data_IF_749876059803
#
_entry.id   IF_749876059803
#
_cell.length_a   1.000
_cell.length_b   1.000
_cell.length_c   1.000
_cell.angle_alpha   90.00
_cell.angle_beta   90.00
_cell.angle_gamma   90.00
#
_symmetry.space_group_name_H-M   'P 1'
#
loop_
_entity.id
_entity.type
_entity.pdbx_description
1 polymer ?
#
# COMPACT_ATOMS: atom_id res chain seq x y z
N UNK A 1 -90.89 -39.30 -15.13
CA UNK A 1 -89.73 -38.69 -14.64
C UNK A 1 -88.80 -39.08 -14.52
N UNK A 2 -87.85 -38.63 -15.31
CA UNK A 2 -86.36 -38.47 -15.85
C UNK A 2 -85.73 -37.07 -14.87
N UNK A 3 -84.98 -37.73 -13.66
CA UNK A 3 -83.91 -36.61 -13.18
C UNK A 3 -82.70 -36.90 -13.99
N UNK A 4 -82.45 -35.77 -14.82
CA UNK A 4 -81.08 -35.37 -14.94
C UNK A 4 -80.06 -34.72 -14.02
N UNK A 5 -78.79 -35.17 -14.28
CA UNK A 5 -77.65 -35.24 -12.81
C UNK A 5 -76.69 -34.12 -14.00
N UNK A 6 -76.56 -33.16 -13.62
CA UNK A 6 -75.76 -32.12 -14.02
C UNK A 6 -74.20 -32.22 -12.94
N UNK A 7 -73.20 -32.49 -14.36
CA UNK A 7 -71.88 -32.55 -13.63
C UNK A 7 -71.30 -31.07 -13.87
N UNK A 8 -70.72 -30.97 -12.97
CA UNK A 8 -70.14 -29.34 -12.83
C UNK A 8 -69.05 -29.25 -13.13
N UNK A 9 -67.59 -29.48 -14.02
CA UNK A 9 -65.85 -29.46 -14.00
C UNK A 9 -66.15 -28.26 -13.71
N UNK A 10 -64.77 -28.23 -12.55
CA UNK A 10 -64.44 -27.69 -11.95
C UNK A 10 -62.70 -27.30 -12.74
N UNK A 11 -62.32 -26.83 -13.25
CA UNK A 11 -61.34 -26.60 -14.40
C UNK A 11 -60.22 -26.07 -13.32
N UNK A 12 -59.26 -26.40 -12.39
CA UNK A 12 -58.67 -26.03 -11.39
C UNK A 12 -57.35 -25.51 -12.23
N UNK A 13 -57.30 -24.22 -12.85
CA UNK A 13 -55.87 -23.37 -13.22
C UNK A 13 -54.77 -23.63 -12.34
N UNK A 14 -54.00 -24.48 -12.41
CA UNK A 14 -52.62 -24.09 -11.34
C UNK A 14 -51.92 -23.71 -12.36
N UNK A 15 -51.47 -21.93 -11.76
CA UNK A 15 -50.82 -20.76 -12.40
C UNK A 15 -49.37 -21.17 -11.91
N UNK A 16 -48.18 -21.84 -12.49
CA UNK A 16 -47.03 -21.83 -11.81
C UNK A 16 -46.75 -20.88 -11.86
N UNK A 17 -46.04 -20.12 -11.06
CA UNK A 17 -45.62 -19.24 -10.62
C UNK A 17 -44.23 -19.19 -10.53
N UNK A 18 -43.69 -19.59 -11.87
CA UNK A 18 -42.05 -19.61 -11.79
C UNK A 18 -41.54 -18.20 -11.74
N UNK A 19 -41.62 -17.76 -10.66
CA UNK A 19 -40.43 -17.09 -10.00
C UNK A 19 -39.23 -17.02 -10.38
N UNK A 20 -38.93 -16.42 -11.48
CA UNK A 20 -37.29 -16.19 -11.64
C UNK A 20 -37.16 -15.49 -10.57
N UNK A 21 -36.12 -16.62 -9.42
CA UNK A 21 -35.05 -16.37 -8.66
C UNK A 21 -33.99 -15.83 -9.42
N UNK A 22 -34.00 -14.76 -9.66
CA UNK A 22 -32.83 -13.69 -10.40
C UNK A 22 -31.61 -13.88 -8.74
N UNK A 23 -30.74 -15.32 -8.84
CA UNK A 23 -29.57 -15.18 -8.06
C UNK A 23 -29.02 -14.03 -8.30
N UNK A 24 -29.32 -13.13 -7.22
CA UNK A 24 -28.28 -11.89 -7.25
C UNK A 24 -26.99 -12.42 -7.03
N UNK A 25 -26.52 -11.91 -8.22
CA UNK A 25 -24.98 -12.16 -8.07
C UNK A 25 -24.23 -11.94 -7.35
N UNK A 26 -23.38 -12.31 -6.34
CA UNK A 26 -22.63 -11.90 -5.21
C UNK A 26 -21.89 -11.03 -5.41
N UNK A 27 -21.92 -10.19 -5.15
CA UNK A 27 -20.86 -9.15 -5.23
C UNK A 27 -19.49 -9.24 -4.99
N UNK A 28 -18.73 -9.85 -5.68
CA UNK A 28 -17.18 -9.45 -5.69
C UNK A 28 -16.65 -8.15 -5.27
N UNK A 29 -16.25 -7.87 -4.10
CA UNK A 29 -15.16 -6.75 -4.27
C UNK A 29 -13.70 -7.05 -3.99
N UNK A 30 -12.94 -6.22 -4.37
CA UNK A 30 -11.37 -6.60 -4.52
C UNK A 30 -10.67 -5.35 -4.16
N UNK A 31 -9.99 -5.06 -2.99
CA UNK A 31 -9.15 -4.18 -2.45
C UNK A 31 -7.45 -4.35 -3.43
N UNK A 32 -6.92 -3.64 -3.92
CA UNK A 32 -5.93 -3.27 -4.21
C UNK A 32 -5.13 -2.11 -3.65
N UNK A 33 -4.33 -2.60 -2.60
CA UNK A 33 -2.83 -1.48 -2.74
C UNK A 33 -1.84 -1.39 -3.40
N UNK A 34 -1.32 -0.28 -3.67
CA UNK A 34 -0.06 -0.06 -4.74
C UNK A 34 0.91 0.83 -3.84
N UNK A 35 1.54 0.15 -4.40
CA UNK A 35 3.44 0.86 -3.55
C UNK A 35 4.56 0.69 -5.05
N UNK A 36 6.11 1.29 -4.76
CA UNK A 36 6.01 1.32 -5.98
C UNK A 36 7.60 0.62 -6.07
N UNK A 37 8.23 0.48 -4.87
CA UNK A 37 9.18 -0.08 -4.53
C UNK A 37 9.24 -1.50 -5.17
N UNK A 38 8.05 -2.17 -5.70
CA UNK A 38 8.43 -3.68 -6.04
C UNK A 38 7.64 -3.33 -7.43
N UNK A 39 7.84 -2.20 -8.28
CA UNK A 39 7.07 -2.50 -9.55
C UNK A 39 8.39 -2.40 -10.36
N UNK A 40 7.76 -3.11 -11.74
CA UNK A 40 9.00 -3.38 -12.39
C UNK A 40 9.68 -1.96 -12.66
N UNK A 41 11.59 -2.55 -12.86
CA UNK A 41 11.79 -1.66 -13.31
C UNK A 41 12.17 -0.68 -12.44
N UNK A 42 11.71 -0.65 -11.10
CA UNK A 42 11.81 0.12 -10.34
C UNK A 42 13.05 -0.15 -9.19
N UNK A 43 14.07 0.80 -8.82
CA UNK A 43 15.25 0.11 -8.19
C UNK A 43 15.86 0.98 -7.34
N UNK A 44 15.93 2.47 -7.45
CA UNK A 44 16.42 3.52 -7.18
C UNK A 44 15.79 4.64 -6.14
N UNK A 45 16.42 5.41 -5.08
CA UNK A 45 15.39 6.66 -5.28
C UNK A 45 15.56 7.44 -5.87
N UNK A 46 15.88 7.13 -7.25
CA UNK A 46 15.76 8.18 -8.20
C UNK A 46 14.48 8.15 -9.19
N UNK A 47 13.67 6.64 -8.81
CA UNK A 47 12.97 6.47 -9.12
C UNK A 47 11.59 6.72 -8.15
N UNK A 48 12.10 7.04 -6.78
CA UNK A 48 10.63 6.80 -6.17
C UNK A 48 10.02 8.24 -5.76
N UNK A 49 10.53 9.24 -5.84
CA UNK A 49 9.88 10.58 -5.39
C UNK A 49 9.66 11.53 -6.52
N UNK A 50 9.12 13.06 -6.13
CA UNK A 50 9.12 14.22 -7.06
C UNK A 50 10.17 14.63 -7.62
N UNK A 51 11.26 14.70 -6.83
CA UNK A 51 12.49 14.97 -6.91
C UNK A 51 13.55 14.21 -7.78
N UNK A 52 12.89 12.59 -7.90
CA UNK A 52 14.01 12.11 -8.86
C UNK A 52 13.79 12.03 -10.38
N UNK A 53 15.16 11.95 -10.49
CA UNK A 53 14.54 11.82 -12.73
C UNK A 53 14.23 10.95 -13.78
N UNK A 54 13.75 9.86 -12.71
CA UNK A 54 13.11 8.54 -13.62
C UNK A 54 11.60 8.59 -12.88
N UNK A 55 11.49 9.58 -11.46
CA UNK A 55 10.02 9.24 -10.98
C UNK A 55 8.59 9.10 -11.57
N UNK A 56 8.26 9.76 -12.98
CA UNK A 56 7.59 10.59 -13.82
C UNK A 56 7.63 8.92 -14.76
N UNK A 57 8.21 8.29 -15.25
CA UNK A 57 8.11 6.77 -15.38
C UNK A 57 8.17 5.85 -14.82
N UNK A 58 8.17 5.57 -13.67
CA UNK A 58 8.17 4.70 -12.48
C UNK A 58 6.84 4.89 -12.31
N UNK A 59 5.92 6.58 -12.22
CA UNK A 59 4.40 6.12 -12.24
C UNK A 59 3.54 5.37 -13.26
N UNK A 60 4.39 6.10 -14.29
CA UNK A 60 3.43 5.02 -15.48
C UNK A 60 3.77 3.81 -15.45
N UNK A 61 4.60 3.08 -15.23
CA UNK A 61 4.80 1.48 -14.62
C UNK A 61 3.86 1.20 -13.33
N UNK A 62 4.13 1.68 -12.40
CA UNK A 62 2.67 1.98 -11.32
C UNK A 62 1.30 1.84 -11.84
N UNK A 63 0.86 2.31 -12.43
CA UNK A 63 0.11 2.90 -13.31
C UNK A 63 -0.33 1.75 -14.60
N UNK A 64 0.10 1.12 -15.05
CA UNK A 64 -0.37 0.71 -15.65
C UNK A 64 -0.44 -1.43 -15.36
N UNK A 65 0.91 -1.51 -14.18
CA UNK A 65 0.25 -2.68 -12.91
C UNK A 65 -0.96 -2.38 -12.73
N UNK A 66 -0.98 -1.56 -12.03
CA UNK A 66 -2.52 -1.31 -11.35
C UNK A 66 -3.47 -1.62 -12.16
N UNK A 67 -3.86 -1.03 -13.65
CA UNK A 67 -4.68 -1.21 -14.60
C UNK A 67 -5.04 -2.35 -15.07
N UNK A 68 -3.16 -3.13 -15.19
CA UNK A 68 -3.54 -4.78 -15.63
C UNK A 68 -4.14 -5.59 -14.61
N UNK A 69 -4.00 -5.30 -12.89
CA UNK A 69 -4.85 -5.80 -12.27
C UNK A 69 -6.06 -5.85 -12.00
N UNK A 70 -6.57 -4.10 -12.40
CA UNK A 70 -8.22 -4.06 -12.45
C UNK A 70 -8.64 -4.43 -13.11
N UNK A 71 -8.42 -4.49 -14.15
CA UNK A 71 -8.72 -5.01 -15.50
C UNK A 71 -9.11 -6.72 -15.49
N UNK A 72 -7.81 -7.36 -14.66
CA UNK A 72 -7.75 -8.65 -14.53
C UNK A 72 -8.68 -9.06 -13.77
N UNK A 73 -8.79 -8.20 -12.58
CA UNK A 73 -9.81 -8.55 -11.52
C UNK A 73 -11.36 -8.71 -12.42
N UNK A 74 -11.64 -7.51 -13.06
CA UNK A 74 -13.08 -7.31 -13.86
C UNK A 74 -13.23 -8.64 -14.04
N UNK A 75 -12.38 -8.96 -15.03
CA UNK A 75 -12.51 -10.02 -16.08
C UNK A 75 -12.38 -11.38 -15.43
N UNK A 76 -12.22 -11.72 -14.40
CA UNK A 76 -12.45 -12.72 -13.43
C UNK A 76 -13.20 -12.58 -12.49
N UNK A 77 -14.25 -11.81 -12.54
CA UNK A 77 -15.87 -11.30 -12.01
C UNK A 77 -16.09 -10.72 -11.16
N UNK A 78 -14.66 -9.42 -10.55
CA UNK A 78 -15.19 -8.51 -9.64
C UNK A 78 -16.41 -7.46 -9.94
N UNK A 79 -16.93 -6.83 -9.07
CA UNK A 79 -18.17 -6.55 -9.55
C UNK A 79 -17.88 -4.89 -8.67
N UNK A 80 -16.91 -4.79 -8.02
CA UNK A 80 -16.46 -3.49 -7.64
C UNK A 80 -14.95 -3.87 -7.31
N UNK A 81 -14.01 -2.85 -7.38
CA UNK A 81 -12.87 -2.58 -7.41
C UNK A 81 -12.01 -1.37 -6.36
N UNK A 82 -11.44 -1.22 -5.11
CA UNK A 82 -10.98 0.05 -4.53
C UNK A 82 -9.61 -0.55 -4.81
N UNK A 83 -8.77 0.61 -5.05
CA UNK A 83 -7.55 0.80 -5.51
C UNK A 83 -7.00 2.21 -3.94
N UNK A 84 -6.01 1.80 -3.14
CA UNK A 84 -5.24 2.58 -2.71
C UNK A 84 -4.17 3.21 -3.11
N UNK A 85 -3.82 4.04 -3.84
CA UNK A 85 -2.00 4.61 -3.85
C UNK A 85 -1.06 4.97 -2.55
N UNK A 86 -0.36 4.01 -2.41
CA UNK A 86 0.02 3.83 -1.11
C UNK A 86 1.35 3.88 -1.26
N UNK A 87 2.05 4.87 -1.76
CA UNK A 87 3.88 5.09 -1.75
C UNK A 87 3.53 6.17 -1.38
N UNK A 88 4.68 6.30 -0.45
CA UNK A 88 5.04 8.30 -0.33
C UNK A 88 4.09 8.96 0.07
N UNK A 89 3.64 9.52 -0.48
CA UNK A 89 2.61 11.14 -0.36
C UNK A 89 1.32 10.47 -1.03
N UNK A 90 1.31 9.40 -1.53
CA UNK A 90 -0.29 8.86 -1.93
C UNK A 90 -0.90 9.55 -3.33
N UNK A 91 0.58 9.71 -4.01
CA UNK A 91 -0.14 10.91 -5.03
C UNK A 91 0.94 10.71 -6.81
N UNK A 92 0.65 8.99 -6.77
CA UNK A 92 1.84 8.09 -7.54
C UNK A 92 0.97 7.78 -9.03
N UNK A 93 -0.07 7.52 -8.72
CA UNK A 93 -0.66 7.02 -9.89
C UNK A 93 -1.58 8.28 -10.91
N UNK A 94 -1.17 8.04 -12.08
CA UNK A 94 -2.02 8.80 -12.98
C UNK A 94 -3.58 8.49 -13.24
N UNK A 95 -4.23 9.09 -12.59
CA UNK A 95 -5.74 9.04 -12.26
C UNK A 95 -6.34 8.80 -14.00
N UNK A 96 -6.22 9.64 -14.68
CA UNK A 96 -7.06 9.78 -16.13
C UNK A 96 -5.94 8.57 -17.15
N UNK A 97 -5.14 7.86 -16.46
CA UNK A 97 -4.65 6.28 -17.24
C UNK A 97 -5.84 5.44 -16.66
N UNK A 98 -6.02 5.43 -15.86
CA UNK A 98 -7.02 3.87 -15.07
C UNK A 98 -8.65 3.59 -15.05
N UNK A 99 -8.86 2.68 -15.30
CA UNK A 99 -10.93 2.16 -15.57
C UNK A 99 -11.22 3.08 -14.62
N UNK A 100 -12.00 3.57 -15.46
CA UNK A 100 -13.27 4.52 -15.07
C UNK A 100 -14.35 4.07 -13.65
N UNK A 101 -14.58 2.87 -13.52
CA UNK A 101 -15.34 1.80 -12.97
C UNK A 101 -14.58 1.78 -11.39
N UNK A 102 -13.74 2.13 -10.92
CA UNK A 102 -12.89 1.75 -9.84
C UNK A 102 -12.91 2.81 -8.69
N UNK A 103 -12.89 3.04 -7.50
CA UNK A 103 -12.56 3.72 -6.43
C UNK A 103 -10.64 4.05 -6.46
N UNK A 104 -10.88 5.22 -6.15
CA UNK A 104 -9.34 5.42 -5.80
C UNK A 104 -9.02 6.15 -4.34
N UNK A 105 -8.09 5.64 -2.98
CA UNK A 105 -7.83 6.38 -2.30
C UNK A 105 -6.52 7.40 -2.50
N UNK A 106 -6.41 8.40 -2.29
CA UNK A 106 -5.19 9.50 -2.58
C UNK A 106 -4.55 10.16 -1.14
N UNK A 107 -3.16 10.20 -1.09
CA UNK A 107 -2.70 10.81 -0.14
C UNK A 107 -2.97 10.62 1.34
N UNK A 108 -1.96 11.31 2.10
CA UNK A 108 -1.92 11.11 3.43
C UNK A 108 -2.38 12.13 4.35
N UNK A 109 -2.22 11.96 5.53
CA UNK A 109 -2.19 10.96 6.53
C UNK A 109 -3.84 10.11 6.44
N UNK A 110 -3.55 9.11 7.02
CA UNK A 110 -5.01 8.39 6.80
C UNK A 110 -4.89 7.04 7.86
N UNK A 111 -6.45 6.98 8.98
CA UNK A 111 -6.41 6.14 9.91
C UNK A 111 -5.65 4.61 9.50
N UNK A 112 -6.08 3.96 8.46
CA UNK A 112 -5.85 2.56 7.74
C UNK A 112 -4.61 2.50 7.09
N UNK A 113 -3.58 3.78 7.16
CA UNK A 113 -2.31 3.82 6.38
C UNK A 113 -2.90 3.36 4.59
N UNK A 114 -1.97 2.89 4.74
CA UNK A 114 -2.32 2.04 2.84
C UNK A 114 -3.20 1.38 2.91
N UNK A 115 -4.07 0.82 3.19
CA UNK A 115 -5.20 -0.09 3.95
C UNK A 115 -6.62 1.08 4.33
N UNK A 116 -6.25 2.27 3.96
CA UNK A 116 -7.63 3.01 3.87
C UNK A 116 -8.91 2.71 3.10
N UNK A 117 -10.22 2.69 3.54
CA UNK A 117 -11.10 2.28 2.75
C UNK A 117 -11.36 0.84 2.80
N UNK A 118 -10.79 0.00 3.48
CA UNK A 118 -10.79 -1.73 3.58
C UNK A 118 -11.91 -1.60 4.44
N UNK A 119 -13.02 -2.38 4.50
CA UNK A 119 -14.21 -2.91 5.55
C UNK A 119 -14.18 -4.35 4.78
N UNK A 120 -15.16 -4.78 5.99
CA UNK A 120 -15.75 -6.54 6.10
C UNK A 120 -16.76 -6.71 4.73
N UNK A 121 -16.57 -6.05 3.97
CA UNK A 121 -17.25 -6.44 2.83
C UNK A 121 -16.53 -6.86 1.76
N UNK A 122 -15.08 -6.76 1.87
CA UNK A 122 -14.49 -6.98 0.39
C UNK A 122 -13.68 -8.49 0.42
N UNK A 123 -14.46 -9.17 -0.21
CA UNK A 123 -13.58 -10.47 -0.17
C UNK A 123 -12.26 -10.90 -0.39
N UNK A 124 -11.22 -9.84 -1.13
CA UNK A 124 -10.07 -10.31 -1.15
C UNK A 124 -9.06 -8.83 -1.35
N UNK A 125 -7.67 -8.97 -1.09
CA UNK A 125 -6.60 -8.10 -0.76
C UNK A 125 -5.47 -8.38 -1.77
N UNK A 126 -4.86 -7.62 -3.34
CA UNK A 126 -4.15 -7.46 -4.02
C UNK A 126 -3.29 -6.41 -3.09
N UNK A 127 -1.70 -7.12 -3.44
CA UNK A 127 -0.72 -6.04 -3.22
C UNK A 127 -0.07 -5.91 -4.35
N UNK A 128 0.62 -4.21 -4.77
CA UNK A 128 1.29 -4.99 -5.75
C UNK A 128 2.21 -3.64 -5.59
N UNK A 129 3.33 -3.86 -6.43
CA UNK A 129 4.70 -3.50 -6.45
C UNK A 129 5.40 -3.44 -4.51
N UNK A 130 5.16 -4.06 -3.70
CA UNK A 130 5.80 -4.59 -2.86
C UNK A 130 7.03 -4.07 -2.08
N UNK A 131 7.70 -4.49 -0.83
CA UNK A 131 9.00 -4.76 -0.75
C UNK A 131 9.30 -5.41 0.49
N UNK A 132 10.30 -5.92 0.50
CA UNK A 132 11.07 -6.45 1.95
C UNK A 132 10.89 -5.35 2.73
N UNK A 133 10.50 -6.02 4.15
CA UNK A 133 10.80 -5.42 5.67
C UNK A 133 11.93 -5.15 5.72
N UNK A 134 12.37 -4.09 6.91
CA UNK A 134 13.65 -3.68 7.04
C UNK A 134 14.90 -4.60 7.42
N UNK A 135 13.94 -5.38 8.18
CA UNK A 135 15.42 -6.20 8.53
C UNK A 135 15.80 -7.31 7.64
N UNK A 136 15.24 -7.27 6.66
CA UNK A 136 15.69 -8.32 5.56
C UNK A 136 16.84 -7.73 4.29
N UNK A 137 18.09 -8.62 4.11
CA UNK A 137 18.65 -8.09 3.47
C UNK A 137 19.11 -8.57 2.29
N UNK A 138 17.95 -9.07 1.44
CA UNK A 138 17.78 -10.05 0.31
C UNK A 138 16.90 -8.56 -0.76
N UNK A 139 16.19 -8.05 -0.35
CA UNK A 139 15.11 -7.36 -1.41
C UNK A 139 15.59 -5.93 -1.50
N UNK A 140 15.41 -5.36 -2.74
CA UNK A 140 15.16 -4.37 -3.58
C UNK A 140 14.59 -3.35 -2.63
N UNK A 141 14.96 -2.48 -2.09
CA UNK A 141 14.42 -0.93 -1.38
C UNK A 141 13.93 -1.42 -0.03
N UNK A 142 14.61 -2.67 0.49
CA UNK A 142 14.01 -3.20 2.18
C UNK A 142 13.64 -2.01 2.36
N UNK A 143 12.62 -1.82 3.51
CA UNK A 143 11.93 -0.96 4.47
C UNK A 143 10.69 -1.22 5.21
N UNK A 144 10.35 -0.95 6.22
CA UNK A 144 9.39 -0.80 6.48
C UNK A 144 8.81 0.61 7.19
N UNK A 145 8.09 0.94 6.53
CA UNK A 145 6.88 2.77 6.47
C UNK A 145 8.18 3.75 5.95
N UNK A 146 9.49 3.79 6.50
CA UNK A 146 10.33 4.64 6.72
C UNK A 146 11.69 4.48 6.09
N UNK A 147 12.58 4.16 5.39
CA UNK A 147 13.89 3.63 5.49
C UNK A 147 14.97 4.49 5.98
N UNK A 148 14.60 6.07 6.24
CA UNK A 148 15.33 7.40 7.24
C UNK A 148 14.94 6.91 8.13
N UNK A 149 14.30 6.63 8.32
CA UNK A 149 13.70 6.52 10.47
C UNK A 149 13.52 5.65 11.78
N UNK A 150 13.44 4.31 10.65
CA UNK A 150 12.73 3.17 11.21
C UNK A 150 13.82 2.08 11.22
N UNK A 151 14.13 1.01 11.99
CA UNK A 151 14.94 0.43 11.75
C UNK A 151 14.15 -1.70 12.10
N UNK A 152 13.12 -1.33 12.51
CA UNK A 152 12.07 -2.58 12.84
C UNK A 152 10.99 -2.40 12.92
N UNK A 153 9.48 -2.83 12.85
CA UNK A 153 8.44 -2.96 13.12
C UNK A 153 8.30 -3.98 13.67
N UNK A 154 7.61 -4.38 14.62
CA UNK A 154 6.98 -5.39 15.20
C UNK A 154 6.02 -5.79 15.70
N UNK A 155 4.84 -6.77 15.22
CA UNK A 155 3.39 -6.85 15.46
C UNK A 155 3.57 -8.69 16.54
N UNK A 156 3.19 -7.97 17.82
CA UNK A 156 3.18 -9.43 18.53
C UNK A 156 4.62 -9.97 18.41
N UNK A 157 5.72 -9.45 18.60
CA UNK A 157 6.88 -9.88 18.60
C UNK A 157 7.88 -10.04 17.33
N UNK A 158 6.57 -10.29 16.14
CA UNK A 158 7.41 -10.87 15.04
C UNK A 158 7.58 -9.35 13.98
N UNK A 159 9.17 -9.28 13.31
CA UNK A 159 9.21 -8.59 12.23
C UNK A 159 8.18 -8.39 11.33
N UNK A 160 8.00 -7.12 10.74
CA UNK A 160 6.87 -7.13 9.93
C UNK A 160 7.55 -6.50 8.33
N UNK A 161 7.06 -6.59 7.29
CA UNK A 161 7.06 -5.51 6.48
C UNK A 161 5.85 -4.92 6.18
N UNK A 162 5.83 -3.79 5.61
CA UNK A 162 4.75 -3.53 4.59
C UNK A 162 3.45 -4.16 4.61
N UNK A 163 3.57 -5.04 3.86
CA UNK A 163 2.66 -6.24 3.49
C UNK A 163 2.44 -7.16 4.82
N UNK A 164 2.91 -7.28 6.05
CA UNK A 164 3.00 -8.07 6.84
C UNK A 164 1.98 -6.87 7.72
N UNK A 165 1.83 -6.11 7.90
CA UNK A 165 0.89 -5.05 8.82
C UNK A 165 -0.09 -4.73 8.14
N UNK A 166 -0.18 -4.57 6.84
CA UNK A 166 -1.00 -4.37 5.14
C UNK A 166 -2.38 -5.66 5.71
N UNK A 167 -1.35 -6.92 5.77
CA UNK A 167 -1.91 -8.50 5.89
C UNK A 167 -2.96 -8.36 7.07
N UNK A 168 -2.18 -8.18 8.16
CA UNK A 168 -2.55 -7.84 9.83
C UNK A 168 -4.32 -6.74 9.68
N UNK A 169 -3.99 -5.76 9.16
CA UNK A 169 -4.86 -4.79 9.01
C UNK A 169 -6.11 -5.55 7.97
N UNK A 170 -5.91 -5.83 6.92
CA UNK A 170 -7.06 -7.12 5.88
C UNK A 170 -7.78 -8.53 7.05
N UNK A 171 -6.79 -8.23 7.99
CA UNK A 171 -7.06 -9.85 9.12
C UNK A 171 -8.21 -9.33 9.79
N UNK A 172 -8.04 -8.42 10.40
CA UNK A 172 -8.61 -7.59 11.30
C UNK A 172 -10.45 -7.47 11.21
N UNK A 173 -10.19 -6.81 9.56
CA UNK A 173 -11.94 -6.85 8.48
C UNK A 173 -12.21 -8.35 8.27
N UNK A 174 -11.38 -9.77 8.49
CA UNK A 174 -11.93 -10.74 7.88
C UNK A 174 -11.88 -11.04 6.51
N UNK A 175 -10.44 -10.05 5.95
CA UNK A 175 -10.25 -9.65 4.38
C UNK A 175 -8.79 -11.06 4.35
N UNK A 176 -8.61 -11.50 3.43
CA UNK A 176 -7.59 -12.70 3.09
C UNK A 176 -6.95 -11.72 1.97
N UNK A 177 -5.59 -11.51 2.03
CA UNK A 177 -4.52 -11.23 1.01
C UNK A 177 -4.53 -11.97 0.34
N UNK A 178 -4.51 -12.49 -1.61
CA UNK A 178 -4.89 -13.17 -1.82
C UNK A 178 -3.88 -13.25 -3.15
N UNK A 179 -2.80 -12.28 -3.19
CA UNK A 179 -1.74 -12.06 -4.27
C UNK A 179 -1.02 -10.86 -3.89
N UNK A 180 0.54 -10.82 -3.85
CA UNK A 180 1.31 -9.80 -4.01
C UNK A 180 2.20 -10.00 -4.73
N UNK A 181 2.91 -8.63 -5.66
CA UNK A 181 3.61 -8.42 -6.63
C UNK A 181 5.26 -7.65 -5.87
N UNK A 182 6.01 -7.88 -7.21
CA UNK A 182 7.38 -7.00 -6.59
C UNK A 182 8.47 -8.03 -6.76
N UNK A 183 9.71 -7.98 -5.96
CA UNK A 183 11.14 -8.68 -5.84
C UNK A 183 10.30 -10.03 -6.03
N UNK A 184 11.68 -10.76 -5.89
CA UNK A 184 11.58 -12.76 -5.36
C UNK A 184 11.46 -12.40 -3.76
N UNK A 185 12.56 -11.33 -3.22
CA UNK A 185 12.22 -11.81 -1.99
C UNK A 185 11.15 -11.22 -1.18
N UNK A 186 9.97 -10.30 -1.57
CA UNK A 186 9.17 -9.97 -1.31
C UNK A 186 7.93 -10.91 -1.59
N UNK A 187 7.96 -11.46 -2.52
CA UNK A 187 6.75 -12.72 -2.75
C UNK A 187 7.27 -13.85 -1.89
N UNK A 188 8.74 -14.29 -1.67
CA UNK A 188 9.08 -15.35 -0.42
C UNK A 188 9.06 -14.65 0.49
N UNK A 189 8.87 -14.09 1.00
CA UNK A 189 8.58 -13.33 2.21
C UNK A 189 6.98 -13.16 2.82
N UNK A 190 6.45 -12.58 1.50
CA UNK A 190 4.90 -12.84 2.10
C UNK A 190 4.46 -14.05 2.28
N UNK A 191 4.86 -14.89 1.14
CA UNK A 191 4.23 -16.54 0.89
C UNK A 191 4.46 -17.15 2.48
N UNK A 192 5.60 -16.92 2.82
CA UNK A 192 6.04 -17.56 4.16
C UNK A 192 5.08 -17.06 4.92
N UNK A 193 4.74 -15.88 5.13
CA UNK A 193 4.02 -15.35 6.29
C UNK A 193 2.78 -15.35 6.30
N UNK A 194 1.58 -15.76 4.69
CA UNK A 194 0.31 -15.67 4.60
C UNK A 194 0.28 -17.08 3.79
N UNK A 195 0.84 -18.30 3.33
CA UNK A 195 0.53 -19.34 3.09
C UNK A 195 0.28 -19.89 1.41
N UNK A 196 -0.39 -20.17 1.52
CA UNK A 196 -0.40 -20.34 -0.41
C UNK A 196 -1.19 -18.85 -1.37
N UNK A 197 -0.78 -17.72 -1.22
CA UNK A 197 -1.17 -16.92 -1.99
C UNK A 197 -0.20 -16.80 -2.95
N UNK A 198 -1.21 -15.84 -4.60
CA UNK A 198 -0.46 -16.11 -5.80
C UNK A 198 0.87 -15.30 -5.87
N UNK A 199 1.64 -15.57 -6.16
CA UNK A 199 2.98 -14.06 -6.35
C UNK A 199 3.57 -14.01 -7.37
N UNK A 200 3.88 -12.39 -7.90
CA UNK A 200 4.11 -12.49 -9.29
C UNK A 200 5.39 -11.99 -8.72
N UNK A 201 6.28 -12.27 -9.51
CA UNK A 201 7.79 -11.67 -9.19
C UNK A 201 8.37 -11.03 -10.61
N UNK A 202 8.15 -9.91 -10.43
CA UNK A 202 8.73 -9.05 -11.45
C UNK A 202 10.33 -8.57 -11.53
N UNK A 203 10.59 -9.02 -10.61
CA UNK A 203 12.07 -8.61 -10.92
C UNK A 203 13.09 -9.41 -9.73
N UNK A 204 14.23 -9.60 -9.66
CA UNK A 204 14.93 -10.29 -8.55
C UNK A 204 15.98 -9.46 -8.24
N UNK A 205 16.22 -9.70 -6.94
CA UNK A 205 17.12 -8.51 -6.32
C UNK A 205 18.56 -9.23 -6.64
N UNK A 206 19.27 -7.89 -6.67
CA UNK A 206 21.17 -8.45 -6.19
C UNK A 206 21.59 -7.43 -4.75
N UNK A 207 20.77 -7.00 -4.87
CA UNK A 207 21.14 -6.15 -3.71
C UNK A 207 19.58 -5.21 -3.25
N UNK A 208 19.87 -4.17 -2.62
CA UNK A 208 19.31 -3.00 -2.29
C UNK A 208 18.94 -1.78 -3.57
N UNK A 209 19.65 -1.52 -4.05
CA UNK A 209 19.73 -0.68 -5.33
C UNK A 209 20.06 -1.57 -6.72
N UNK A 210 20.09 -2.84 -6.71
CA UNK A 210 20.65 -3.55 -7.72
C UNK A 210 19.55 -4.71 -8.08
N UNK A 211 18.86 -5.05 -9.24
CA UNK A 211 17.97 -5.96 -9.68
C UNK A 211 18.23 -6.47 -11.40
N UNK A 212 18.02 -7.51 -11.51
CA UNK A 212 17.75 -8.06 -13.04
C UNK A 212 15.71 -7.80 -12.85
N UNK A 213 15.40 -7.20 -13.70
CA UNK A 213 13.82 -6.95 -13.99
C UNK A 213 13.35 -7.55 -15.18
N UNK A 214 12.08 -7.68 -15.13
CA UNK A 214 11.03 -8.02 -16.00
C UNK A 214 11.13 -6.91 -16.99
N UNK A 215 10.73 -6.95 -18.21
CA UNK A 215 9.96 -5.50 -19.31
C UNK A 215 9.18 -5.43 -18.54
N UNK A 216 8.59 -4.24 -19.08
CA UNK A 216 7.11 -3.97 -18.01
C UNK A 216 5.57 -4.87 -19.09
N UNK A 217 5.76 -5.11 -20.09
CA UNK A 217 4.76 -5.38 -20.93
C UNK A 217 4.79 -7.02 -20.12
N UNK A 218 5.71 -7.66 -20.28
CA UNK A 218 5.70 -9.21 -19.50
C UNK A 218 5.42 -8.96 -18.07
N UNK A 219 5.86 -7.68 -17.31
CA UNK A 219 5.21 -8.10 -15.78
C UNK A 219 3.46 -7.67 -15.62
N UNK A 220 3.29 -6.78 -16.84
CA UNK A 220 1.77 -6.51 -16.73
C UNK A 220 1.51 -7.61 -17.30
N UNK A 221 1.13 -8.65 -17.83
CA UNK A 221 1.15 -10.03 -18.18
C UNK A 221 0.88 -11.11 -17.29
N UNK A 222 2.08 -11.22 -16.74
CA UNK A 222 2.08 -11.81 -15.71
C UNK A 222 1.25 -11.29 -13.99
N UNK A 223 1.03 -10.31 -14.02
CA UNK A 223 0.12 -9.37 -13.06
C UNK A 223 -1.23 -10.00 -13.71
N UNK A 224 -1.87 -9.41 -14.61
CA UNK A 224 -3.00 -10.49 -15.25
C UNK A 224 -3.37 -11.68 -14.83
N UNK A 225 -2.66 -12.81 -15.11
CA UNK A 225 -2.49 -13.96 -15.31
C UNK A 225 -2.56 -14.03 -13.45
N UNK A 226 -1.60 -13.77 -12.61
CA UNK A 226 -1.51 -13.63 -11.19
C UNK A 226 -2.90 -13.17 -10.70
N UNK A 227 -3.56 -12.21 -11.25
CA UNK A 227 -5.04 -11.76 -10.43
C UNK A 227 -6.07 -12.49 -10.85
N UNK A 228 -6.12 -13.21 -12.08
CA UNK A 228 -7.20 -14.26 -12.32
C UNK A 228 -7.00 -15.51 -11.85
N UNK A 229 -5.91 -16.11 -11.49
CA UNK A 229 -5.54 -17.03 -10.26
C UNK A 229 -6.28 -17.20 -9.15
N UNK A 230 -5.66 -15.70 -8.49
CA UNK A 230 -5.82 -15.40 -6.89
C UNK A 230 -7.10 -15.00 -7.21
N UNK A 231 -7.98 -14.67 -7.88
CA UNK A 231 -9.85 -14.51 -7.64
C UNK A 231 -10.34 -15.72 -7.67
N UNK A 232 -9.70 -16.99 -8.72
CA UNK A 232 -10.35 -18.01 -9.02
C UNK A 232 -10.11 -18.64 -7.34
N UNK A 233 -9.47 -18.27 -6.52
CA UNK A 233 -8.81 -19.21 -5.31
C UNK A 233 -9.17 -18.63 -3.83
N UNK A 234 -9.98 -17.17 -4.35
CA UNK A 234 -10.15 -16.73 -3.18
C UNK A 234 -10.61 -17.03 -2.09
N UNK A 235 -11.54 -18.02 -2.19
CA UNK A 235 -12.17 -18.92 -1.11
C UNK A 235 -11.30 -19.85 -0.13
N UNK A 236 -9.84 -20.24 -0.89
CA UNK A 236 -9.11 -21.29 -0.49
C UNK A 236 -7.83 -20.73 0.69
N UNK A 237 -8.37 -19.14 0.68
CA UNK A 237 -7.42 -18.27 1.19
C UNK A 237 -7.41 -18.02 2.44
N UNK A 238 -7.20 -18.01 3.72
CA UNK A 238 -7.62 -17.50 5.02
C UNK A 238 -6.98 -15.91 5.44
N UNK A 239 -7.53 -15.38 6.02
CA UNK A 239 -7.32 -13.87 6.42
C UNK A 239 -6.04 -14.35 7.66
N UNK A 240 -4.86 -13.35 7.43
CA UNK A 240 -4.12 -13.50 8.80
C UNK A 240 -4.34 -12.60 9.66
N UNK A 241 -4.40 -13.23 10.94
CA UNK A 241 -5.48 -12.67 11.93
C UNK A 241 -3.70 -12.68 13.02
N UNK A 242 -3.78 -11.64 13.89
CA UNK A 242 -2.99 -11.54 14.92
C UNK A 242 -4.02 -11.27 16.23
N UNK A 243 -3.44 -11.82 17.42
CA UNK A 243 -3.68 -12.07 18.83
C UNK A 243 -4.11 -10.52 19.25
N UNK A 244 -4.90 -10.39 20.03
CA UNK A 244 -5.13 -9.47 20.82
C UNK A 244 -5.46 -9.63 22.13
N UNK A 245 -4.92 -8.23 22.72
CA UNK A 245 -4.61 -7.17 22.18
C UNK A 245 -3.26 -7.13 21.70
N UNK A 246 -3.19 -6.17 20.30
CA UNK A 246 -1.85 -6.16 19.44
C UNK A 246 -0.59 -5.48 20.19
N UNK A 247 0.39 -5.79 20.82
CA UNK A 247 1.80 -5.02 20.66
C UNK A 247 2.53 -4.85 19.52
N UNK A 248 2.60 -3.21 19.47
CA UNK A 248 3.56 -2.91 18.56
C UNK A 248 4.65 -2.49 19.31
N UNK A 249 5.88 -2.85 18.54
CA UNK A 249 7.16 -2.57 19.25
C UNK A 249 7.93 -1.59 17.53
N UNK A 250 8.71 -0.28 17.99
CA UNK A 250 8.62 0.14 16.67
C UNK A 250 10.04 0.15 17.88
N UNK A 251 11.26 0.14 16.49
CA UNK A 251 12.57 0.65 16.91
C UNK A 251 13.47 1.54 15.96
N UNK A 252 13.57 2.89 16.23
CA UNK A 252 14.16 4.17 15.42
C UNK A 252 15.77 3.66 15.28
N UNK A 253 16.17 4.46 14.42
CA UNK A 253 17.38 4.51 13.28
C UNK A 253 18.13 5.61 14.51
N UNK A 254 17.57 6.81 14.91
CA UNK A 254 17.81 7.57 15.79
C UNK A 254 16.92 7.37 17.41
N UNK A 255 18.17 7.62 18.67
CA UNK A 255 17.46 7.45 20.00
C UNK A 255 15.76 8.69 20.21
N UNK A 256 16.20 10.15 19.47
CA UNK A 256 15.69 11.19 20.44
C UNK A 256 13.77 10.78 19.45
N UNK A 257 13.64 9.99 19.01
CA UNK A 257 11.95 9.71 18.91
C UNK A 257 11.60 8.59 19.50
N UNK A 258 12.09 7.75 20.11
CA UNK A 258 11.91 7.29 21.51
C UNK A 258 11.69 7.72 22.44
N UNK A 259 12.79 8.51 23.07
CA UNK A 259 12.52 9.52 24.14
C UNK A 259 11.15 9.91 24.09
N UNK A 260 11.02 11.09 23.02
CA UNK A 260 10.22 11.99 23.26
C UNK A 260 9.05 11.78 23.43
N UNK A 261 8.45 10.07 22.49
CA UNK A 261 7.14 9.15 22.43
C UNK A 261 6.85 8.91 24.12
N UNK A 262 7.88 8.15 24.32
CA UNK A 262 7.68 7.82 25.50
C UNK A 262 7.48 8.78 26.87
N UNK A 263 7.06 10.22 26.36
CA UNK A 263 6.19 11.08 27.20
C UNK A 263 4.58 11.07 27.04
N UNK A 264 4.45 10.21 26.25
CA UNK A 264 2.57 9.86 26.31
C UNK A 264 3.17 8.42 27.10
N UNK A 265 1.29 8.55 27.59
CA UNK A 265 1.33 7.53 29.07
C UNK A 265 1.06 6.23 28.83
N UNK A 266 0.94 5.98 27.43
CA UNK A 266 0.60 4.95 26.41
C UNK A 266 1.38 4.49 25.63
N UNK A 267 2.72 4.90 26.10
CA UNK A 267 4.03 4.24 25.48
C UNK A 267 5.14 3.92 26.45
N UNK A 268 5.33 2.76 26.08
CA UNK A 268 6.56 2.37 26.99
C UNK A 268 7.58 2.76 25.82
N UNK A 269 9.07 3.36 26.55
CA UNK A 269 10.33 2.96 25.79
C UNK A 269 11.31 2.07 26.34
N UNK A 270 11.38 1.15 25.68
CA UNK A 270 11.80 -0.14 25.70
C UNK A 270 13.47 -0.65 26.26
N UNK A 271 13.94 0.19 24.75
CA UNK A 271 15.49 0.54 24.86
C UNK A 271 15.35 2.00 24.50
N UNK A 272 17.01 2.60 24.55
CA UNK A 272 17.17 3.58 23.20
C UNK A 272 17.21 4.35 22.50
N UNK A 273 16.59 3.21 21.54
CA UNK A 273 16.07 3.39 20.00
C UNK A 273 14.35 2.78 20.10
N UNK A 274 14.04 2.32 21.09
CA UNK A 274 12.72 1.73 21.07
C UNK A 274 11.73 1.71 21.83
N UNK A 275 10.52 1.69 21.47
CA UNK A 275 9.48 1.90 21.90
C UNK A 275 8.38 1.08 21.85
N UNK A 276 7.77 0.78 22.76
CA UNK A 276 6.12 -0.50 22.92
C UNK A 276 4.82 0.32 22.85
N UNK A 277 4.10 0.13 21.93
CA UNK A 277 2.77 0.16 22.30
C UNK A 277 1.59 -0.90 22.40
N UNK A 278 0.65 -1.40 22.75
CA UNK A 278 -0.25 -1.89 22.87
C UNK A 278 -1.40 -1.43 22.48
N UNK A 279 -2.01 -1.63 21.38
CA UNK A 279 -3.63 -1.24 21.08
C UNK A 279 -4.69 -2.56 21.17
N UNK A 280 -6.14 -1.90 21.38
CA UNK A 280 -6.97 -3.40 21.62
C UNK A 280 -6.97 -4.17 19.93
N UNK A 281 -6.63 -3.84 18.79
CA UNK A 281 -7.10 -4.16 17.68
C UNK A 281 -6.02 -3.49 17.15
N UNK A 282 -5.97 -3.91 15.32
CA UNK A 282 -5.28 -3.31 14.30
C UNK A 282 -5.69 -2.07 14.14
N UNK A 283 -6.98 -1.47 14.38
CA UNK A 283 -7.07 -0.21 13.81
C UNK A 283 -6.31 1.22 14.81
N UNK A 284 -6.37 0.45 16.47
CA UNK A 284 -5.77 1.18 17.25
C UNK A 284 -4.13 1.60 17.10
N UNK A 285 -3.76 0.10 16.42
CA UNK A 285 -2.17 0.03 16.05
C UNK A 285 -1.96 0.73 15.04
N UNK A 286 -2.58 0.69 13.92
CA UNK A 286 -2.37 1.57 12.81
C UNK A 286 -2.63 3.12 12.80
N UNK A 287 -3.27 3.19 13.43
CA UNK A 287 -3.72 4.90 14.15
C UNK A 287 -2.44 5.88 14.73
N UNK A 288 -1.83 4.88 15.76
CA UNK A 288 -1.02 5.15 16.41
C UNK A 288 0.33 4.88 15.31
N UNK A 289 0.83 4.30 14.52
CA UNK A 289 1.76 3.70 13.63
C UNK A 289 1.73 5.06 12.44
N UNK A 290 0.35 5.51 11.79
CA UNK A 290 -0.11 6.45 11.09
C UNK A 290 0.51 8.04 12.48
N UNK A 291 0.02 8.19 13.49
CA UNK A 291 0.31 9.30 14.33
C UNK A 291 2.24 8.90 14.27
N UNK A 292 2.88 8.12 14.40
CA UNK A 292 4.24 8.76 14.58
C UNK A 292 5.18 8.85 13.39
N UNK A 293 4.35 8.52 12.10
CA UNK A 293 5.16 8.27 10.81
C UNK A 293 4.73 9.93 10.64
N UNK A 294 3.61 10.77 10.39
CA UNK A 294 3.37 11.72 10.05
C UNK A 294 3.13 12.78 10.86
N UNK A 295 3.19 12.69 12.26
CA UNK A 295 2.82 13.65 12.90
C UNK A 295 4.17 14.73 12.54
N UNK A 296 4.32 15.99 12.88
CA UNK A 296 4.63 17.42 12.93
C UNK A 296 4.51 18.40 13.99
N UNK A 297 4.83 18.97 14.33
CA UNK A 297 4.32 20.27 15.29
C UNK A 297 4.03 21.34 14.32
N UNK A 298 4.37 21.84 12.94
CA UNK A 298 4.08 22.74 11.79
C UNK A 298 2.72 21.58 10.96
N UNK A 299 1.34 21.80 11.22
CA UNK A 299 0.43 21.05 10.33
C UNK A 299 0.01 21.61 9.68
N UNK A 300 0.60 22.99 8.94
CA UNK A 300 0.32 23.71 8.09
C UNK A 300 0.55 23.00 6.79
N UNK A 301 -0.43 23.21 6.08
CA UNK A 301 0.05 22.97 4.26
C UNK A 301 1.32 22.81 3.65
N UNK A 302 2.23 22.22 3.51
CA UNK A 302 3.02 22.50 2.55
C UNK A 302 3.66 23.32 1.89
N UNK A 303 2.37 23.52 0.88
CA UNK A 303 1.88 24.43 -0.19
C UNK A 303 2.29 25.73 0.27
N UNK A 304 2.15 26.45 1.45
CA UNK A 304 2.46 27.37 1.81
C UNK A 304 4.32 27.65 2.03
N UNK A 305 4.18 26.79 2.57
CA UNK A 305 5.94 26.52 2.91
C UNK A 305 7.02 26.40 1.39
N UNK A 306 6.16 25.69 0.27
CA UNK A 306 6.72 26.19 -0.81
C UNK A 306 6.72 27.25 -1.65
N UNK A 307 5.92 28.26 -1.65
CA UNK A 307 5.99 29.48 -2.41
C UNK A 307 6.62 30.47 -1.29
N UNK A 308 7.01 30.34 -0.24
CA UNK A 308 8.14 30.61 0.59
C UNK A 308 8.93 30.05 1.13
N UNK A 309 10.32 29.82 0.13
CA UNK A 309 11.31 29.59 1.00
C UNK A 309 12.21 30.77 1.02
N UNK A 310 11.77 32.37 0.86
CA UNK A 310 12.46 33.42 0.73
C UNK A 310 13.86 33.69 1.87
N UNK A 311 13.94 32.48 3.15
CA UNK A 311 14.82 32.22 3.80
C UNK A 311 15.54 31.74 3.68
N UNK A 312 15.55 30.41 2.67
CA UNK A 312 16.39 29.49 1.48
C UNK A 312 17.25 30.25 0.65
N UNK A 313 16.66 31.33 0.53
CA UNK A 313 17.38 32.39 -0.87
C UNK A 313 18.24 33.81 0.06
N UNK A 314 17.56 33.32 1.11
CA UNK A 314 18.54 34.84 2.40
C UNK A 314 19.38 34.18 2.98
N UNK A 315 19.52 32.80 3.46
CA UNK A 315 20.42 32.71 4.08
C UNK A 315 22.03 32.32 2.99
N UNK A 316 21.74 32.70 1.92
CA UNK A 316 23.27 33.68 1.27
C UNK A 316 24.01 34.41 2.52
N UNK A 317 25.44 33.80 2.20
CA UNK A 317 26.15 34.25 3.09
C UNK A 317 25.98 35.84 2.43
N UNK A 318 26.76 36.70 3.10
CA UNK A 318 26.48 37.87 2.56
C UNK A 318 27.57 37.51 1.37
N UNK A 319 27.22 38.42 -0.04
CA UNK A 319 28.57 38.05 -0.88
C UNK A 319 29.59 38.88 -0.05
N UNK A 320 30.99 38.33 -0.09
CA UNK A 320 32.11 38.58 0.11
C UNK A 320 32.15 39.70 -1.33
N UNK A 321 32.16 41.29 -0.72
CA UNK A 321 32.44 42.14 -1.19
C UNK A 321 33.30 41.63 -2.20
N UNK A 322 33.12 41.45 -3.96
CA UNK A 322 34.21 41.52 -4.90
C UNK A 322 35.16 42.98 -4.50
N UNK A 323 36.35 42.17 -4.53
CA UNK A 323 37.07 43.60 -3.91
C UNK A 323 37.67 44.28 -5.08
N UNK A 324 37.75 45.58 -4.19
CA UNK A 324 38.11 46.74 -5.07
C UNK A 324 39.29 46.64 -5.88
N UNK A 325 39.18 46.93 -7.32
CA UNK A 325 40.63 46.83 -7.97
C UNK A 325 41.52 47.61 -7.16
N UNK A 326 42.67 46.51 -7.09
CA UNK A 326 43.84 47.19 -6.50
C UNK A 326 44.38 48.06 -7.88
N UNK A 327 44.68 49.59 -7.36
CA UNK A 327 45.07 50.33 -8.14
C UNK A 327 46.92 49.98 -8.35
N UNK A 328 47.61 49.67 -9.25
CA UNK A 328 48.89 49.13 -9.80
C UNK A 328 49.37 50.74 -9.46
N UNK A 329 50.62 50.62 -8.70
CA UNK A 329 51.10 51.93 -7.89
C UNK A 329 52.71 50.83 -9.03
N UNK A 330 52.87 51.56 -10.13
CA UNK A 330 54.19 51.12 -10.73
C UNK A 330 54.81 52.10 -9.72
N UNK A 331 56.29 51.64 -8.94
CA UNK A 331 57.81 52.09 -9.06
C UNK A 331 58.94 51.69 -9.67
N UNK A 332 59.35 52.32 -10.36
CA UNK A 332 60.61 52.42 -10.98
C UNK A 332 61.60 52.25 -9.99
N UNK A 333 62.52 51.32 -9.82
CA UNK A 333 63.99 51.40 -10.14
C UNK A 333 64.86 49.74 -10.02
#
# INVERSE_FOLDING_TARGET
>A
MKVGMLWLALAITILCFVGDSQSQSKKLKIYISADMEGVVGVVTDAQLGPSGFEYQRSREFMTEEVKAAVEAAFEAGATEVMVSDSHGNGQNLLIEKLPRNITLVRAFPRPLMMMQGIDETFDGVIFLGYHTGTTNPQGVRAHTMSSASLADVRLNGASMSEAGVNAAIAGHFNVPVVMISGDDAIVKETTALLGNIEGAVVKWAYGFHSARTLMPEAAYELIRQKVKQAIGRIKDIKPYKLRTPVQLDVRFKNYRPSEVLSYLPIVERTDAHSIRFVGKDMIEVSKFLEFIMTYSPSLEPLVSTQVCKPFACNNGFPALIAGSPLKSTSVMN
#
